data_IF_227548646297
#
_entry.id   IF_227548646297
#
_cell.length_a   1.000
_cell.length_b   1.000
_cell.length_c   1.000
_cell.angle_alpha   90.00
_cell.angle_beta   90.00
_cell.angle_gamma   90.00
#
_symmetry.space_group_name_H-M   'P 1'
#
loop_
_entity.id
_entity.type
_entity.pdbx_description
1 polymer ?
#
# COMPACT_ATOMS: atom_id res chain seq x y z
N UNK A 1 48.46 40.39 -5.04
CA UNK A 1 49.60 40.13 -3.94
C UNK A 1 48.80 39.50 -3.12
N UNK A 2 49.62 38.00 -3.24
CA UNK A 2 49.80 37.21 -2.29
C UNK A 2 48.77 36.50 -2.17
N UNK A 3 48.86 35.28 -2.63
CA UNK A 3 48.51 33.37 -2.35
C UNK A 3 49.20 33.20 -1.12
N UNK A 4 48.83 32.66 -0.47
CA UNK A 4 48.92 31.21 0.62
C UNK A 4 47.39 30.11 -0.25
N UNK A 5 49.00 28.59 -0.71
CA UNK A 5 48.20 27.53 -0.46
C UNK A 5 49.05 27.05 1.18
N UNK A 6 47.78 26.84 1.52
CA UNK A 6 48.41 25.13 2.78
C UNK A 6 47.90 23.77 1.95
N UNK A 7 48.83 22.96 1.99
CA UNK A 7 48.75 21.23 1.39
C UNK A 7 48.79 20.59 2.62
N UNK A 8 48.22 19.68 2.58
CA UNK A 8 48.79 17.99 2.64
C UNK A 8 48.61 17.82 4.22
N UNK A 9 47.73 16.41 4.69
CA UNK A 9 48.10 15.40 5.11
C UNK A 9 47.75 14.22 4.97
N UNK A 10 47.94 13.50 3.97
CA UNK A 10 47.05 12.03 4.40
C UNK A 10 47.89 10.62 5.77
N UNK A 11 47.17 9.87 6.16
CA UNK A 11 47.50 9.69 7.10
C UNK A 11 46.46 8.22 6.99
N UNK A 12 47.58 6.99 6.03
CA UNK A 12 47.34 5.62 6.32
C UNK A 12 47.20 4.71 7.26
N UNK A 13 46.71 4.18 7.86
CA UNK A 13 46.64 3.39 9.20
C UNK A 13 46.82 1.77 8.39
N UNK A 14 47.72 1.07 7.90
CA UNK A 14 46.85 -0.06 7.81
C UNK A 14 48.02 -0.82 9.18
N UNK A 15 46.47 -1.89 9.68
CA UNK A 15 47.58 -3.13 10.23
C UNK A 15 46.77 -4.11 9.81
N UNK A 16 47.61 -5.13 9.41
CA UNK A 16 47.43 -6.49 9.14
C UNK A 16 47.62 -7.35 10.09
N UNK A 17 47.61 -8.95 10.32
CA UNK A 17 47.84 -9.63 10.64
C UNK A 17 46.70 -10.09 12.34
N UNK A 18 46.41 -11.53 12.12
CA UNK A 18 47.08 -13.10 12.03
C UNK A 18 45.82 -14.09 11.86
N UNK A 19 46.46 -14.54 11.37
CA UNK A 19 45.72 -16.29 11.00
C UNK A 19 45.71 -17.12 12.57
N UNK A 20 45.01 -17.97 12.56
CA UNK A 20 44.23 -18.59 13.18
C UNK A 20 43.33 -20.08 12.36
N UNK A 21 44.15 -21.08 11.83
CA UNK A 21 43.65 -22.69 11.64
C UNK A 21 43.53 -23.64 12.64
N UNK A 22 42.89 -24.79 12.80
CA UNK A 22 42.76 -26.03 12.99
C UNK A 22 41.33 -26.39 12.53
N UNK A 23 40.94 -26.69 11.90
CA UNK A 23 41.16 -28.74 11.75
C UNK A 23 40.75 -29.70 12.65
N UNK A 24 39.42 -30.34 12.58
CA UNK A 24 39.49 -31.25 12.41
C UNK A 24 37.96 -31.95 11.94
N UNK A 25 37.96 -32.79 11.06
CA UNK A 25 36.85 -33.89 11.03
C UNK A 25 37.60 -35.15 11.15
N UNK A 26 37.00 -36.43 10.92
CA UNK A 26 35.45 -36.80 10.96
C UNK A 26 35.22 -38.10 11.42
N UNK A 27 34.46 -38.75 11.98
CA UNK A 27 34.24 -40.36 11.98
C UNK A 27 32.50 -40.95 11.48
N UNK A 28 32.69 -41.88 10.87
CA UNK A 28 31.54 -42.63 10.24
C UNK A 28 31.36 -43.43 11.11
N UNK A 29 30.08 -43.94 11.66
CA UNK A 29 30.07 -45.27 11.79
C UNK A 29 28.29 -45.69 11.46
N UNK A 30 27.71 -46.26 9.93
CA UNK A 30 27.95 -47.75 9.91
C UNK A 30 26.07 -48.32 10.67
N UNK A 31 25.20 -48.29 9.98
CA UNK A 31 24.17 -49.17 10.22
C UNK A 31 24.22 -50.49 10.01
N UNK A 32 23.50 -51.48 10.52
CA UNK A 32 23.32 -52.80 9.99
C UNK A 32 21.58 -52.92 9.92
N UNK A 33 21.38 -53.80 8.50
CA UNK A 33 20.31 -54.30 8.26
C UNK A 33 19.55 -55.29 8.91
N UNK A 34 17.95 -55.73 8.55
CA UNK A 34 17.24 -56.78 8.47
C UNK A 34 17.16 -57.65 9.33
N UNK A 35 15.86 -58.11 9.68
CA UNK A 35 15.06 -59.15 9.51
C UNK A 35 13.81 -59.23 9.69
N UNK A 36 12.70 -59.46 8.76
CA UNK A 36 11.79 -59.56 8.98
C UNK A 36 10.67 -60.99 9.57
N UNK A 37 9.62 -61.25 10.04
CA UNK A 37 8.68 -62.00 10.47
C UNK A 37 7.46 -61.95 10.66
N UNK A 38 6.21 -62.63 9.67
CA UNK A 38 4.88 -62.48 9.58
C UNK A 38 4.54 -63.02 10.95
N UNK A 39 3.54 -62.83 11.77
CA UNK A 39 2.19 -63.45 11.63
C UNK A 39 0.72 -62.84 12.33
N UNK A 40 -0.42 -63.02 11.23
CA UNK A 40 -1.65 -63.06 12.03
C UNK A 40 -2.37 -62.62 12.86
N UNK A 41 -3.16 -61.67 12.74
CA UNK A 41 -4.75 -61.84 13.27
C UNK A 41 -5.61 -61.45 14.57
N UNK A 42 -6.33 -60.49 14.56
CA UNK A 42 -7.26 -60.37 15.10
C UNK A 42 -7.96 -59.36 15.01
N UNK A 43 -9.00 -59.09 14.74
CA UNK A 43 -9.91 -58.10 14.67
C UNK A 43 -10.27 -57.52 15.99
N UNK A 44 -10.63 -56.45 16.65
CA UNK A 44 -11.79 -55.78 17.12
C UNK A 44 -11.85 -54.19 16.94
N UNK A 45 -12.99 -53.61 16.14
CA UNK A 45 -13.58 -52.43 15.74
C UNK A 45 -12.92 -51.46 17.05
N UNK A 46 -12.51 -50.32 17.15
CA UNK A 46 -12.96 -49.08 17.40
C UNK A 46 -12.93 -47.73 16.63
N UNK A 47 -14.17 -47.16 16.32
CA UNK A 47 -14.29 -46.74 15.46
C UNK A 47 -13.29 -44.95 15.99
N UNK A 48 -12.35 -44.88 15.49
CA UNK A 48 -11.10 -43.74 15.67
C UNK A 48 -12.28 -42.64 14.70
N UNK A 49 -12.71 -41.60 15.59
CA UNK A 49 -13.07 -40.31 14.89
C UNK A 49 -12.54 -39.81 14.10
N UNK A 50 -11.55 -40.00 12.61
CA UNK A 50 -11.01 -39.34 12.18
C UNK A 50 -11.43 -37.47 12.05
N UNK A 51 -10.83 -36.62 13.58
CA UNK A 51 -11.14 -35.33 13.04
C UNK A 51 -10.36 -34.79 11.98
N UNK A 52 -11.55 -34.54 10.77
CA UNK A 52 -11.22 -33.59 9.87
C UNK A 52 -10.68 -32.39 10.47
N UNK A 53 -9.63 -31.99 10.44
CA UNK A 53 -8.79 -30.81 10.44
C UNK A 53 -9.42 -29.79 9.51
N UNK A 54 -10.34 -29.36 9.44
CA UNK A 54 -10.56 -28.22 8.62
C UNK A 54 -9.69 -27.17 8.75
N UNK A 55 -9.18 -27.28 7.78
CA UNK A 55 -7.77 -26.19 7.59
C UNK A 55 -9.09 -24.91 7.37
N UNK A 56 -9.00 -24.03 7.75
CA UNK A 56 -9.82 -22.76 7.80
C UNK A 56 -9.01 -22.36 6.67
N UNK A 57 -9.16 -22.72 5.17
CA UNK A 57 -8.99 -21.66 4.05
C UNK A 57 -9.51 -20.49 4.06
N UNK A 58 -9.65 -19.32 4.73
CA UNK A 58 -9.70 -18.00 4.56
C UNK A 58 -10.02 -17.51 3.03
N UNK A 59 -10.89 -17.35 2.72
CA UNK A 59 -11.11 -17.12 1.08
C UNK A 59 -10.45 -16.24 1.21
N UNK A 60 -10.00 -15.85 -0.06
CA UNK A 60 -9.40 -14.51 -0.51
C UNK A 60 -10.38 -13.81 -0.84
N UNK A 61 -10.41 -12.27 -0.69
CA UNK A 61 -11.23 -11.48 -0.94
C UNK A 61 -10.96 -10.97 -2.40
N UNK A 62 -11.94 -9.96 -2.94
CA UNK A 62 -12.00 -9.86 -4.33
C UNK A 62 -12.35 -8.22 -4.06
N UNK A 63 -12.70 -7.70 -5.04
CA UNK A 63 -13.97 -6.96 -5.63
C UNK A 63 -15.58 -7.52 -6.29
N UNK A 64 -15.11 -9.08 -6.47
CA UNK A 64 -16.20 -9.64 -7.41
C UNK A 64 -17.07 -10.18 -6.24
N UNK A 65 -18.42 -10.06 -6.98
CA UNK A 65 -19.38 -10.83 -6.09
C UNK A 65 -19.59 -11.43 -5.09
N UNK A 66 -18.86 -12.42 -5.29
CA UNK A 66 -18.88 -13.51 -3.58
C UNK A 66 -17.77 -12.89 -2.59
N UNK A 67 -16.66 -12.91 -2.94
CA UNK A 67 -15.77 -11.78 -2.26
C UNK A 67 -15.04 -10.80 -1.80
N UNK A 68 -16.18 -10.00 -2.32
CA UNK A 68 -16.19 -8.62 -2.38
C UNK A 68 -16.89 -7.91 -1.08
N UNK A 69 -16.85 -6.41 -1.39
CA UNK A 69 -16.68 -5.36 -0.13
C UNK A 69 -18.27 -5.60 1.01
N UNK A 70 -19.11 -6.36 0.21
CA UNK A 70 -19.72 -6.62 1.35
C UNK A 70 -20.19 -8.23 2.01
N UNK A 71 -18.93 -8.96 1.70
CA UNK A 71 -18.26 -10.26 2.23
C UNK A 71 -17.27 -10.37 3.34
N UNK A 72 -16.60 -8.89 2.85
CA UNK A 72 -15.29 -9.01 3.22
C UNK A 72 -15.01 -9.59 5.20
N UNK A 73 -15.92 -8.66 5.93
CA UNK A 73 -15.97 -8.90 7.22
C UNK A 73 -16.59 -11.02 7.59
N UNK A 74 -16.67 -11.50 6.21
CA UNK A 74 -17.16 -13.05 7.01
C UNK A 74 -16.20 -13.34 6.41
N UNK A 75 -15.17 -13.20 5.90
CA UNK A 75 -14.30 -14.23 4.62
C UNK A 75 -13.29 -14.62 6.07
N UNK A 76 -12.77 -13.22 6.76
CA UNK A 76 -11.96 -13.88 7.53
C UNK A 76 -12.39 -12.68 9.30
N UNK A 77 -11.91 -13.46 9.99
CA UNK A 77 -12.41 -12.31 11.53
C UNK A 77 -11.31 -11.45 11.53
N UNK A 78 -9.81 -11.54 11.49
CA UNK A 78 -9.06 -10.11 11.52
C UNK A 78 -9.82 -9.11 10.24
N UNK A 79 -10.55 -9.32 9.35
CA UNK A 79 -11.42 -8.15 8.31
C UNK A 79 -13.03 -7.94 9.64
N UNK A 80 -13.32 -7.78 10.39
CA UNK A 80 -14.71 -7.68 11.00
C UNK A 80 -14.57 -6.23 11.70
N UNK A 81 -13.90 -5.37 11.22
CA UNK A 81 -13.66 -4.33 11.38
C UNK A 81 -14.24 -3.40 9.62
N UNK A 82 -14.23 -4.30 8.51
CA UNK A 82 -15.11 -4.05 7.30
C UNK A 82 -16.19 -3.95 7.26
N UNK A 83 -17.47 -4.62 8.33
CA UNK A 83 -18.50 -4.43 8.78
C UNK A 83 -19.10 -3.81 9.91
N UNK A 84 -18.05 -4.39 11.58
CA UNK A 84 -18.76 -3.24 12.30
C UNK A 84 -17.84 -1.93 12.73
N UNK A 85 -16.61 -1.91 12.32
CA UNK A 85 -16.25 -0.62 12.26
C UNK A 85 -17.25 0.83 12.10
N UNK A 86 -16.70 1.80 12.98
CA UNK A 86 -17.02 2.79 13.14
C UNK A 86 -16.75 4.24 12.09
N UNK A 87 -15.53 4.00 11.75
CA UNK A 87 -15.09 5.01 10.87
C UNK A 87 -14.32 4.90 9.99
N UNK A 88 -15.17 4.27 9.08
CA UNK A 88 -14.97 3.07 7.53
C UNK A 88 -14.68 4.42 6.56
N UNK A 89 -14.25 4.12 5.82
CA UNK A 89 -14.00 4.60 4.49
C UNK A 89 -13.88 3.64 3.26
N UNK A 90 -14.27 4.25 1.56
CA UNK A 90 -14.56 5.60 1.18
C UNK A 90 -15.58 6.45 2.27
N UNK A 91 -15.88 7.90 1.62
CA UNK A 91 -17.25 7.93 1.69
C UNK A 91 -17.53 9.05 1.21
N UNK A 92 -18.66 10.00 1.14
CA UNK A 92 -19.27 10.57 0.03
C UNK A 92 -19.30 12.19 0.94
N UNK A 93 -18.26 12.84 0.64
CA UNK A 93 -17.86 14.55 0.85
C UNK A 93 -19.10 15.33 0.11
N UNK A 94 -19.95 15.20 1.09
CA UNK A 94 -20.87 16.81 0.97
C UNK A 94 -20.23 17.77 1.04
N UNK A 95 -20.43 18.47 0.49
CA UNK A 95 -19.73 19.75 0.43
C UNK A 95 -20.59 20.96 1.04
N UNK A 96 -21.69 21.25 1.34
CA UNK A 96 -22.82 21.27 2.39
C UNK A 96 -22.64 20.65 3.63
N UNK A 97 -21.79 19.79 4.48
CA UNK A 97 -21.98 19.24 5.22
C UNK A 97 -20.32 19.62 6.10
N UNK A 98 -19.36 20.49 5.00
CA UNK A 98 -17.86 20.34 5.32
C UNK A 98 -18.01 21.70 6.15
N UNK A 99 -17.46 21.05 7.31
CA UNK A 99 -17.35 22.51 8.30
C UNK A 99 -15.49 23.15 8.00
N UNK A 100 -14.97 24.26 7.35
CA UNK A 100 -14.55 25.16 7.76
C UNK A 100 -13.77 25.66 9.01
N UNK A 101 -12.52 24.85 8.72
CA UNK A 101 -11.29 25.45 10.21
C UNK A 101 -10.07 26.18 9.60
N UNK A 102 -10.06 27.75 9.38
CA UNK A 102 -9.16 28.39 9.05
C UNK A 102 -7.89 28.18 10.29
N UNK A 103 -7.91 27.36 11.11
CA UNK A 103 -6.97 27.16 11.82
C UNK A 103 -5.85 25.85 11.44
N UNK A 104 -6.67 24.94 10.49
CA UNK A 104 -6.39 23.89 10.15
C UNK A 104 -5.29 23.94 8.68
N UNK A 105 -3.91 23.87 10.19
CA UNK A 105 -2.75 23.99 8.62
C UNK A 105 -2.81 23.17 7.77
N UNK A 106 -2.27 23.55 6.91
CA UNK A 106 -2.46 23.18 5.84
C UNK A 106 -1.12 21.77 5.65
N UNK A 107 -1.76 21.00 4.49
CA UNK A 107 -0.22 19.80 4.26
C UNK A 107 0.47 20.16 4.12
N UNK A 108 2.14 20.01 4.54
CA UNK A 108 3.27 20.43 4.35
C UNK A 108 3.99 19.17 3.53
N UNK A 109 3.75 19.67 1.89
CA UNK A 109 4.28 18.08 0.61
C UNK A 109 5.76 18.06 0.90
N UNK A 110 6.84 17.92 1.35
CA UNK A 110 8.30 17.67 0.62
C UNK A 110 7.89 16.20 0.01
N UNK A 111 8.09 16.06 -1.26
CA UNK A 111 8.52 15.24 -2.36
C UNK A 111 9.52 15.25 -3.11
N UNK A 112 10.26 14.55 -3.29
CA UNK A 112 11.77 14.72 -4.00
C UNK A 112 11.68 13.63 -5.25
N UNK A 113 12.06 13.91 -6.85
CA UNK A 113 11.82 13.15 -7.72
C UNK A 113 12.66 12.17 -7.07
N UNK A 114 11.81 10.79 -7.42
CA UNK A 114 12.63 9.47 -6.92
C UNK A 114 11.94 8.11 -8.20
N UNK A 115 12.98 7.17 -7.87
CA UNK A 115 12.63 6.53 -8.57
C UNK A 115 11.41 4.86 -7.81
N UNK A 116 11.19 4.38 -8.61
CA UNK A 116 9.87 2.99 -8.04
C UNK A 116 9.91 1.79 -8.40
N UNK A 117 9.16 0.50 -8.19
CA UNK A 117 8.53 -0.59 -8.42
C UNK A 117 7.27 -0.56 -8.36
N UNK A 118 7.03 -1.27 -9.55
CA UNK A 118 5.52 -1.76 -9.34
C UNK A 118 5.26 -3.13 -9.23
N UNK A 119 4.28 -3.48 -8.43
CA UNK A 119 4.00 -4.35 -8.35
C UNK A 119 2.11 -4.80 -8.47
N UNK A 120 1.79 -5.58 -9.02
CA UNK A 120 0.51 -5.90 -9.62
C UNK A 120 -0.06 -7.13 -8.72
N UNK A 121 -0.64 -6.88 -7.30
CA UNK A 121 -0.91 -7.80 -6.11
C UNK A 121 -2.25 -8.12 -6.59
N UNK A 122 -2.63 -8.44 -7.62
CA UNK A 122 -4.05 -9.24 -8.17
C UNK A 122 -5.32 -8.05 -7.35
N UNK A 123 -5.26 -6.68 -6.91
CA UNK A 123 -6.29 -5.85 -6.36
C UNK A 123 -6.11 -4.78 -7.16
N UNK A 124 -4.59 -4.02 -7.12
CA UNK A 124 -4.83 -2.91 -7.92
C UNK A 124 -2.82 -3.29 -8.23
N UNK A 125 -2.09 -2.21 -9.02
CA UNK A 125 -1.14 -1.96 -9.58
C UNK A 125 -0.53 -1.14 -7.86
N UNK A 126 0.30 -1.21 -7.15
CA UNK A 126 1.06 -0.66 -5.93
C UNK A 126 2.06 -0.66 -6.97
N UNK A 127 2.83 0.75 -6.51
CA UNK A 127 3.87 1.88 -6.90
C UNK A 127 4.38 2.29 -5.58
N UNK A 128 6.07 1.47 -5.59
CA UNK A 128 6.62 1.56 -3.91
C UNK A 128 7.73 2.21 -4.62
N UNK A 129 8.39 3.41 -3.71
CA UNK A 129 9.40 4.43 -3.42
C UNK A 129 10.97 3.24 -3.66
N UNK A 130 12.07 3.42 -3.94
CA UNK A 130 12.88 2.84 -3.63
C UNK A 130 13.99 3.45 -2.92
N UNK A 131 13.79 4.96 -2.51
CA UNK A 131 14.15 5.51 -1.13
C UNK A 131 12.80 5.99 -0.37
N UNK A 132 13.65 6.43 0.52
CA UNK A 132 12.94 7.32 1.83
C UNK A 132 12.99 9.03 1.68
N UNK A 133 13.28 9.49 0.50
CA UNK A 133 13.42 10.53 -0.10
C UNK A 133 12.05 11.77 0.21
N UNK A 134 10.79 10.83 0.39
CA UNK A 134 9.51 11.55 -0.14
C UNK A 134 8.82 11.83 1.44
N UNK A 135 8.17 12.70 2.06
CA UNK A 135 7.44 12.96 3.47
C UNK A 135 6.12 14.25 2.92
N UNK A 136 5.45 13.56 4.35
CA UNK A 136 4.24 14.93 4.48
C UNK A 136 4.92 14.96 5.97
N UNK A 137 4.04 16.61 6.48
CA UNK A 137 4.23 17.05 7.91
C UNK A 137 2.29 17.25 8.05
N UNK A 138 1.79 16.27 8.56
CA UNK A 138 0.58 16.64 9.10
C UNK A 138 0.23 16.81 10.59
N UNK A 139 -0.82 18.14 11.32
CA UNK A 139 -0.58 18.55 12.30
C UNK A 139 0.47 18.41 12.98
N UNK A 140 1.92 18.98 12.74
CA UNK A 140 3.34 18.78 13.38
C UNK A 140 3.66 17.40 13.21
N UNK A 141 3.16 16.19 12.29
CA UNK A 141 3.66 14.91 12.74
C UNK A 141 4.38 14.77 11.46
N UNK A 142 5.52 14.29 11.04
CA UNK A 142 6.11 13.67 9.45
C UNK A 142 5.87 12.54 9.57
N UNK A 143 5.50 11.70 8.17
CA UNK A 143 4.60 11.24 8.17
C UNK A 143 5.56 10.87 6.10
N UNK A 144 6.43 9.04 6.06
CA UNK A 144 6.92 9.13 5.12
C UNK A 144 5.86 8.10 4.24
N UNK A 145 6.24 8.83 2.24
CA UNK A 145 5.66 7.70 1.95
C UNK A 145 5.88 6.31 1.56
N UNK A 146 4.63 5.28 1.46
CA UNK A 146 5.43 3.83 1.85
C UNK A 146 4.79 3.49 0.28
N UNK A 147 3.88 4.13 -0.32
CA UNK A 147 3.52 3.69 -1.86
C UNK A 147 2.84 4.31 -1.88
N UNK A 148 2.31 4.52 -3.44
CA UNK A 148 0.60 4.71 -4.24
C UNK A 148 0.44 3.97 -5.11
N UNK A 149 -1.44 3.79 -4.94
CA UNK A 149 -1.81 3.15 -5.98
C UNK A 149 -2.75 4.23 -6.77
N UNK A 150 -3.70 3.17 -7.44
CA UNK A 150 -5.53 3.69 -7.85
C UNK A 150 -6.25 2.87 -8.25
N UNK A 151 -7.68 3.53 -7.79
CA UNK A 151 -9.08 3.17 -8.00
C UNK A 151 -9.20 3.38 -9.29
N UNK A 152 -10.48 2.77 -9.82
CA UNK A 152 -11.04 2.93 -11.17
C UNK A 152 -12.46 2.41 -10.64
N UNK A 153 -14.00 3.43 -10.47
CA UNK A 153 -13.82 4.48 -10.33
C UNK A 153 -13.29 4.69 -9.08
N UNK A 154 -13.35 6.46 -9.14
CA UNK A 154 -13.06 7.06 -7.70
C UNK A 154 -13.71 6.23 -6.24
N UNK A 155 -13.06 5.44 -4.99
CA UNK A 155 -13.75 5.83 -4.09
C UNK A 155 -14.17 6.98 -3.28
N UNK A 156 -14.02 8.00 -3.22
CA UNK A 156 -14.91 8.96 -2.70
C UNK A 156 -15.33 9.23 -3.71
N UNK A 157 -16.56 10.15 -3.48
CA UNK A 157 -17.76 11.13 -3.86
C UNK A 157 -17.20 12.25 -3.52
N UNK A 158 -17.47 12.95 -4.52
CA UNK A 158 -17.85 14.64 -3.88
C UNK A 158 -20.05 14.68 -4.33
N UNK A 159 -20.17 14.92 -3.45
CA UNK A 159 -21.72 15.42 -3.77
C UNK A 159 -22.42 14.46 -4.20
N UNK A 160 -22.05 12.73 -4.09
CA UNK A 160 -22.63 11.83 -4.69
C UNK A 160 -22.26 11.48 -5.89
N UNK A 161 -21.31 11.96 -6.76
CA UNK A 161 -20.45 11.82 -8.03
C UNK A 161 -19.19 10.80 -8.10
N UNK A 162 -19.32 10.31 -8.65
CA UNK A 162 -17.95 9.81 -8.84
C UNK A 162 -16.40 10.33 -9.91
N UNK A 163 -15.95 9.99 -9.46
CA UNK A 163 -14.45 10.76 -10.77
C UNK A 163 -14.20 9.29 -11.59
N UNK A 164 -13.54 9.08 -12.92
CA UNK A 164 -12.54 8.24 -13.55
C UNK A 164 -12.04 7.51 -12.58
N UNK A 165 -11.17 8.40 -11.50
CA UNK A 165 -10.21 7.53 -10.77
C UNK A 165 -10.16 8.36 -9.92
N UNK A 166 -9.32 7.45 -8.65
CA UNK A 166 -8.73 7.93 -7.55
C UNK A 166 -7.16 7.69 -6.99
N UNK A 167 -6.44 8.30 -6.79
CA UNK A 167 -4.83 8.29 -6.74
C UNK A 167 -4.87 8.59 -4.97
N UNK A 168 -4.31 6.90 -4.35
CA UNK A 168 -4.14 7.38 -2.86
C UNK A 168 -2.62 7.51 -3.05
N UNK A 169 -2.23 8.16 -2.19
CA UNK A 169 -0.92 8.04 -1.74
C UNK A 169 -0.66 7.68 0.02
N UNK A 170 0.14 6.86 0.41
CA UNK A 170 -0.08 6.12 1.74
C UNK A 170 1.33 6.20 2.35
N UNK A 171 1.27 7.13 3.24
CA UNK A 171 1.64 7.59 4.11
C UNK A 171 2.24 6.83 5.40
N UNK A 172 2.98 6.61 6.52
CA UNK A 172 3.47 6.28 7.53
C UNK A 172 4.47 7.16 8.41
N UNK A 173 4.16 7.24 9.84
CA UNK A 173 4.65 8.06 10.92
C UNK A 173 5.33 7.31 11.82
N UNK A 174 6.35 6.93 12.33
CA UNK A 174 7.68 6.52 13.16
C UNK A 174 6.55 5.69 14.19
N UNK A 175 5.70 5.84 14.47
CA UNK A 175 4.72 4.94 15.24
C UNK A 175 3.89 3.97 14.83
N UNK A 176 3.96 3.66 13.51
CA UNK A 176 2.71 2.62 12.54
C UNK A 176 1.46 3.42 11.71
N UNK A 177 1.31 4.48 12.58
CA UNK A 177 0.10 5.64 12.15
C UNK A 177 -0.13 6.06 10.61
N UNK A 178 -1.24 5.65 9.87
CA UNK A 178 -1.59 6.47 8.31
C UNK A 178 -2.15 7.65 8.19
N UNK A 179 -1.45 8.19 7.23
CA UNK A 179 -2.13 9.72 6.57
C UNK A 179 -2.28 9.03 5.18
N UNK A 180 -3.32 9.04 4.26
CA UNK A 180 -3.78 8.92 3.15
C UNK A 180 -3.84 10.38 2.36
N UNK A 181 -3.50 10.50 1.46
CA UNK A 181 -3.49 11.87 0.41
C UNK A 181 -4.34 11.19 -0.86
N UNK A 182 -5.94 11.40 -0.85
CA UNK A 182 -6.64 11.23 -1.90
C UNK A 182 -6.46 12.54 -3.21
N UNK A 183 -6.83 12.10 -4.29
CA UNK A 183 -6.32 12.69 -5.41
C UNK A 183 -7.28 12.19 -6.34
N UNK A 184 -8.66 12.90 -6.60
CA UNK A 184 -9.32 12.66 -7.43
C UNK A 184 -8.89 12.62 -9.17
N UNK A 185 -9.04 12.03 -9.92
CA UNK A 185 -8.72 11.57 -11.63
C UNK A 185 -9.75 12.05 -12.33
N UNK A 186 -9.90 12.96 -12.92
CA UNK A 186 -10.44 13.62 -14.28
C UNK A 186 -10.12 12.96 -15.53
N UNK A 187 -11.12 12.16 -16.62
CA UNK A 187 -10.60 12.23 -18.05
C UNK A 187 -10.23 13.63 -18.52
N UNK A 188 -9.39 13.97 -18.82
CA UNK A 188 -8.74 15.29 -20.32
C UNK A 188 -7.62 15.14 -21.16
N UNK A 189 -6.72 15.82 -20.08
CA UNK A 189 -5.57 15.52 -20.93
C UNK A 189 -4.40 14.52 -20.60
N UNK A 190 -3.49 14.27 -21.33
CA UNK A 190 -2.62 12.85 -21.33
C UNK A 190 -1.65 13.27 -19.65
N UNK A 191 -1.21 12.84 -18.26
CA UNK A 191 -0.85 13.38 -17.86
C UNK A 191 0.90 12.52 -18.43
N UNK A 192 1.39 13.21 -18.70
CA UNK A 192 2.86 12.90 -18.15
C UNK A 192 3.45 12.70 -17.32
N UNK A 193 3.22 13.22 -16.14
CA UNK A 193 3.93 12.99 -15.04
C UNK A 193 3.60 11.13 -15.04
N UNK A 194 3.09 10.70 -15.48
CA UNK A 194 2.69 9.54 -15.09
C UNK A 194 3.33 8.52 -16.16
N UNK A 195 4.02 8.72 -17.41
CA UNK A 195 4.36 8.06 -18.61
C UNK A 195 4.86 6.99 -18.43
N UNK A 196 6.06 7.35 -16.99
CA UNK A 196 6.98 6.02 -17.28
C UNK A 196 6.57 5.48 -16.10
N UNK A 197 5.35 5.55 -15.49
CA UNK A 197 4.67 4.62 -14.21
C UNK A 197 3.88 3.26 -15.52
N UNK A 198 3.40 4.29 -16.51
CA UNK A 198 2.25 3.96 -17.47
C UNK A 198 3.02 2.95 -18.51
N UNK A 199 4.12 3.39 -18.58
CA UNK A 199 4.95 2.39 -19.73
C UNK A 199 5.17 1.16 -19.41
N UNK A 200 5.39 0.60 -18.06
CA UNK A 200 5.54 -0.37 -17.69
C UNK A 200 4.52 -0.95 -16.61
N UNK A 201 3.44 -0.59 -16.86
CA UNK A 201 2.37 -1.63 -16.01
C UNK A 201 1.99 -2.72 -16.27
N UNK A 202 2.37 -4.08 -15.10
CA UNK A 202 1.97 -5.01 -15.97
C UNK A 202 0.18 -5.42 -15.68
N UNK A 203 0.26 -5.79 -16.80
CA UNK A 203 -0.99 -6.66 -16.69
C UNK A 203 -1.61 -7.70 -16.15
N UNK A 204 -0.93 -8.58 -15.77
CA UNK A 204 -0.62 -10.05 -15.07
C UNK A 204 -0.17 -9.69 -13.41
N UNK A 205 -0.45 -10.68 -12.43
CA UNK A 205 -0.07 -10.42 -11.23
C UNK A 205 1.34 -10.58 -11.05
N UNK A 206 2.56 -9.89 -10.70
CA UNK A 206 3.33 -9.97 -10.93
C UNK A 206 4.45 -11.06 -9.33
N UNK A 207 5.49 -11.68 -9.50
CA UNK A 207 5.96 -12.37 -8.75
C UNK A 207 7.39 -11.69 -8.48
N UNK A 208 7.80 -10.45 -9.26
CA UNK A 208 8.61 -9.48 -8.77
C UNK A 208 8.49 -8.40 -8.84
N UNK A 209 8.99 -7.62 -8.43
CA UNK A 209 9.24 -6.00 -8.59
C UNK A 209 9.28 -5.51 -10.27
N UNK A 210 8.80 -4.68 -10.54
CA UNK A 210 9.37 -4.13 -11.85
C UNK A 210 9.54 -2.63 -11.53
N UNK A 211 10.88 -2.55 -11.91
CA UNK A 211 11.48 -1.36 -11.77
C UNK A 211 10.72 -0.18 -12.70
N UNK A 212 10.86 1.03 -12.48
CA UNK A 212 10.01 2.13 -13.27
C UNK A 212 11.92 2.42 -13.89
N UNK A 213 11.86 2.65 -14.97
CA UNK A 213 13.34 3.68 -15.27
C UNK A 213 14.13 4.92 -14.62
N UNK A 214 12.69 5.86 -15.17
CA UNK A 214 12.79 7.52 -14.80
C UNK A 214 12.58 7.58 -13.66
N UNK A 215 13.04 8.51 -12.52
CA UNK A 215 12.14 8.79 -11.51
C UNK A 215 11.50 9.89 -11.83
N UNK A 216 10.12 9.83 -10.79
CA UNK A 216 8.73 10.39 -10.74
C UNK A 216 8.66 11.38 -9.91
N UNK A 217 8.36 12.76 -10.11
CA UNK A 217 7.92 13.73 -9.86
C UNK A 217 6.72 14.04 -9.45
N UNK A 218 6.52 13.24 -8.14
CA UNK A 218 5.08 13.05 -7.24
C UNK A 218 4.55 14.89 -6.76
N UNK A 219 5.62 15.05 -6.54
CA UNK A 219 5.09 17.01 -6.26
C UNK A 219 4.34 17.71 -7.57
N UNK A 220 5.06 17.78 -8.63
CA UNK A 220 4.44 18.19 -9.58
C UNK A 220 3.28 17.74 -10.31
N UNK A 221 3.09 16.21 -9.64
CA UNK A 221 1.27 15.23 -9.89
C UNK A 221 0.62 16.31 -9.46
N UNK A 222 0.77 16.59 -8.28
CA UNK A 222 0.03 16.96 -7.51
C UNK A 222 -0.98 18.73 -7.55
N UNK A 223 -2.44 19.13 -7.47
CA UNK A 223 -3.17 19.91 -7.61
C UNK A 223 -1.97 21.01 -7.03
N UNK A 224 -1.82 21.87 -7.68
CA UNK A 224 -1.49 23.50 -7.43
C UNK A 224 -2.41 24.47 -6.21
N UNK A 225 -3.71 23.73 -6.00
CA UNK A 225 -4.12 24.31 -5.20
C UNK A 225 -4.20 23.17 -3.99
N UNK A 226 -3.85 23.29 -3.04
CA UNK A 226 -3.90 22.00 -2.02
C UNK A 226 -5.53 22.14 -0.97
N UNK A 227 -6.10 23.18 -1.34
CA UNK A 227 -7.57 22.70 -0.76
C UNK A 227 -7.90 21.45 -0.17
N UNK A 228 -8.47 20.91 0.62
CA UNK A 228 -8.37 19.46 1.24
C UNK A 228 -9.42 19.34 2.15
N UNK A 229 -9.96 18.71 2.00
CA UNK A 229 -11.13 17.91 2.79
C UNK A 229 -10.46 16.64 4.25
N UNK A 230 -10.20 17.23 5.03
CA UNK A 230 -9.82 16.37 6.44
C UNK A 230 -10.59 15.15 7.27
N UNK A 231 -10.68 14.14 7.35
CA UNK A 231 -11.50 13.18 8.26
C UNK A 231 -10.51 11.91 8.58
N UNK A 232 -11.02 11.18 9.96
CA UNK A 232 -10.83 10.36 10.52
C UNK A 232 -11.47 8.96 9.35
N UNK A 233 -10.90 7.90 9.06
CA UNK A 233 -11.36 6.58 8.51
C UNK A 233 -10.49 5.71 8.92
N UNK A 234 -10.72 4.63 7.84
CA UNK A 234 -9.84 3.47 7.43
C UNK A 234 -9.33 3.29 6.58
N UNK A 235 -8.76 2.07 6.24
CA UNK A 235 -8.18 1.06 4.99
C UNK A 235 -9.43 0.88 3.99
N UNK A 236 -9.10 0.82 2.81
CA UNK A 236 -10.87 1.13 2.34
C UNK A 236 -10.63 -0.83 1.52
N UNK A 237 -9.29 -1.46 1.80
CA UNK A 237 -9.72 -2.97 1.56
C UNK A 237 -9.02 -3.59 3.16
N UNK A 238 -9.52 -4.80 2.94
CA UNK A 238 -9.33 -5.58 3.74
C UNK A 238 -7.69 -5.10 4.93
N UNK A 239 -7.34 -5.29 6.17
CA UNK A 239 -8.79 -5.53 7.14
C UNK A 239 -9.30 -4.46 7.30
N UNK A 240 -9.62 -3.27 6.70
CA UNK A 240 -9.80 -2.25 6.82
C UNK A 240 -9.82 -0.97 8.57
N UNK A 241 -8.36 -1.29 8.58
CA UNK A 241 -7.95 -0.77 10.01
C UNK A 241 -8.48 0.19 9.90
N UNK A 242 -9.02 0.97 11.16
CA UNK A 242 -9.11 2.50 11.11
C UNK A 242 -7.92 3.24 11.81
N UNK A 243 -8.51 4.69 12.70
CA UNK A 243 -7.60 5.18 12.64
C UNK A 243 -6.50 5.74 11.51
N UNK A 244 -6.81 5.87 10.68
CA UNK A 244 -6.28 6.47 9.04
C UNK A 244 -7.08 7.91 9.38
N UNK A 245 -5.75 8.73 9.14
CA UNK A 245 -5.86 10.28 8.53
C UNK A 245 -5.79 10.14 7.25
N UNK A 246 -7.48 10.54 7.06
CA UNK A 246 -7.57 10.82 5.18
C UNK A 246 -7.60 12.50 5.13
N UNK A 247 -6.91 12.72 3.86
CA UNK A 247 -6.67 14.37 3.29
C UNK A 247 -6.68 14.14 1.35
N UNK A 248 -8.15 14.69 1.18
CA UNK A 248 -8.48 14.43 0.23
C UNK A 248 -8.67 15.77 -0.27
N UNK A 249 -7.73 15.96 -1.32
CA UNK A 249 -7.63 17.18 -2.20
C UNK A 249 -9.04 17.61 -3.04
N UNK A 250 -9.28 18.82 -2.85
CA UNK A 250 -10.40 19.72 -3.53
C UNK A 250 -10.30 19.31 -5.40
N UNK A 251 -9.35 19.62 -6.08
CA UNK A 251 -9.25 19.67 -7.03
C UNK A 251 -8.65 18.30 -7.95
N UNK A 252 -9.12 18.16 -8.69
CA UNK A 252 -8.86 16.46 -9.38
C UNK A 252 -7.75 17.25 -10.32
N UNK A 253 -6.32 16.13 -10.54
CA UNK A 253 -6.08 16.29 -11.40
C UNK A 253 -6.62 15.28 -12.72
N UNK A 254 -5.74 15.51 -13.91
CA UNK A 254 -6.08 15.03 -15.31
C UNK A 254 -5.32 13.89 -15.83
N UNK A 255 -6.29 13.15 -16.40
CA UNK A 255 -5.76 11.97 -17.47
C UNK A 255 -6.22 11.56 -18.55
N UNK A 256 -5.03 10.92 -19.65
CA UNK A 256 -5.87 10.90 -20.28
C UNK A 256 -6.90 9.78 -20.58
N UNK A 257 -8.30 9.82 -21.98
CA UNK A 257 -8.88 7.98 -21.60
C UNK A 257 -8.23 7.27 -21.51
N UNK A 258 -7.45 6.99 -22.90
CA UNK A 258 -6.14 5.78 -22.64
C UNK A 258 -5.75 5.38 -21.94
N UNK A 259 -4.70 6.54 -20.98
CA UNK A 259 -3.93 6.11 -19.79
C UNK A 259 -5.18 5.83 -18.80
N UNK A 260 -6.50 5.96 -18.38
CA UNK A 260 -7.58 5.55 -17.80
C UNK A 260 -7.70 4.17 -18.21
N UNK A 261 -8.08 4.09 -19.25
CA UNK A 261 -8.31 2.56 -20.44
C UNK A 261 -7.67 1.59 -19.48
N UNK A 262 -5.87 1.84 -19.77
CA UNK A 262 -5.10 1.02 -19.83
C UNK A 262 -4.64 0.49 -18.17
N UNK A 263 -5.62 1.27 -17.25
CA UNK A 263 -5.33 0.83 -15.89
C UNK A 263 -6.72 0.12 -15.98
N UNK A 264 -8.04 0.55 -16.37
CA UNK A 264 -8.88 -0.47 -15.96
C UNK A 264 -8.96 -1.93 -16.66
N UNK A 265 -8.63 -1.65 -17.53
CA UNK A 265 -7.85 -3.25 -18.44
C UNK A 265 -6.84 -4.43 -17.00
N UNK A 266 -6.81 -3.81 -16.09
CA UNK A 266 -5.68 -4.22 -15.27
C UNK A 266 -6.47 -4.73 -13.83
N UNK A 267 -7.30 -3.62 -13.70
CA UNK A 267 -7.66 -3.11 -12.41
C UNK A 267 -9.08 -3.01 -12.62
N UNK A 268 -10.47 -3.45 -12.93
CA UNK A 268 -11.84 -3.08 -13.47
C UNK A 268 -12.33 -2.66 -11.93
N UNK A 269 -12.95 -2.00 -11.93
CA UNK A 269 -13.26 -1.52 -10.68
C UNK A 269 -13.30 -2.25 -9.14
N UNK A 270 -11.70 -1.73 -9.60
CA UNK A 270 -11.12 -2.00 -7.74
C UNK A 270 -11.76 -0.84 -6.90
N UNK A 271 -12.64 -0.29 -6.52
CA UNK A 271 -13.58 0.45 -5.41
C UNK A 271 -14.21 -0.15 -4.18
N UNK A 272 -14.16 -0.12 -2.92
CA UNK A 272 -14.94 0.22 -2.03
C UNK A 272 -16.04 1.08 -2.12
N UNK A 273 -17.40 0.34 -2.16
CA UNK A 273 -18.76 1.52 -2.26
C UNK A 273 -18.71 2.25 -0.99
N UNK A 274 -19.24 3.60 -0.80
CA UNK A 274 -19.10 4.67 0.06
C UNK A 274 -19.93 4.19 1.54
N UNK A 275 -18.99 4.53 2.86
CA UNK A 275 -19.44 4.36 3.86
C UNK A 275 -20.01 5.25 4.41
N UNK A 276 -20.86 5.58 5.65
CA UNK A 276 -21.50 6.29 6.42
C UNK A 276 -20.44 6.93 6.87
N UNK A 277 -20.56 8.38 7.12
CA UNK A 277 -19.93 9.53 7.67
C UNK A 277 -20.01 9.19 9.35
N UNK A 278 -21.44 8.50 9.69
CA UNK A 278 -21.88 8.69 10.97
C UNK A 278 -21.63 9.96 11.42
N UNK A 279 -20.57 10.04 12.82
CA UNK A 279 -20.83 11.01 13.86
C UNK A 279 -19.42 11.63 13.36
N UNK A 280 -18.30 11.26 12.65
CA UNK A 280 -17.52 11.82 12.11
C UNK A 280 -17.88 13.14 11.61
N UNK A 281 -16.93 14.70 11.69
CA UNK A 281 -16.49 15.53 10.94
C UNK A 281 -15.62 15.89 10.10
N UNK A 282 -16.29 16.62 8.79
CA UNK A 282 -15.47 16.78 7.91
C UNK A 282 -14.92 18.36 7.98
N UNK A 283 -13.69 17.92 7.94
CA UNK A 283 -12.91 19.47 8.10
C UNK A 283 -12.18 19.78 6.50
N UNK A 284 -12.40 21.24 6.29
CA UNK A 284 -11.76 22.01 5.22
C UNK A 284 -10.87 22.84 5.54
N UNK A 285 -9.60 22.96 5.22
CA UNK A 285 -8.42 23.86 5.38
C UNK A 285 -9.34 25.26 4.54
#
# INVERSE_FOLDING_TARGET
MKHEEETCLSIFVSLSFLLGACSDQPTETTAPKEEKANDAKETTGTKENEAKEVGTHTAQWSYDEHTGPEHWGELDPANSACVNGSEQSPINIEFSQVKTDKKLEGIHIQYQPTTFSLVNNGHTVQVNPTTESSNIVVEGNGYKLVQFHFHTQSEHQFNSQNYDMELHLVHKDANGKLTVLGVMIQERRENEKLASVWDVLPKEETEKDISVKEPVDLQALLPQDQTSFQYNGSLTTPPCTEEVKWVIFKRPIEMSKVQIQAFQEISPDNHRPVQSLKEREMIRN
#
